data_IF_588338662433
#
_entry.id   IF_588338662433
#
_cell.length_a   1.000
_cell.length_b   1.000
_cell.length_c   1.000
_cell.angle_alpha   90.00
_cell.angle_beta   90.00
_cell.angle_gamma   90.00
#
_symmetry.space_group_name_H-M   'P 1'
#
loop_
_entity.id
_entity.type
_entity.pdbx_description
1 polymer ?
#
# COMPACT_ATOMS: atom_id res chain seq x y z
N UNK A 1 -12.21 -4.74 -8.05
CA UNK A 1 -11.57 -5.23 -6.86
C UNK A 1 -10.68 -5.75 -6.45
N UNK A 2 -10.90 -7.77 -7.23
CA UNK A 2 -9.38 -8.54 -6.86
C UNK A 2 -8.15 -7.24 -7.20
N UNK A 3 -8.26 -6.96 -8.63
CA UNK A 3 -6.76 -5.81 -9.04
C UNK A 3 -6.78 -4.53 -8.24
N UNK A 4 -7.29 -4.30 -7.59
CA UNK A 4 -7.62 -2.76 -6.80
C UNK A 4 -6.38 -3.56 -5.02
N UNK A 5 -6.84 -4.49 -4.70
CA UNK A 5 -6.47 -5.55 -3.64
C UNK A 5 -5.09 -6.14 -3.86
N UNK A 6 -4.62 -6.36 -5.03
CA UNK A 6 -3.55 -6.97 -5.43
C UNK A 6 -2.62 -5.34 -5.97
N UNK A 7 -3.29 -4.22 -6.45
CA UNK A 7 -2.20 -2.82 -6.70
C UNK A 7 -2.24 -2.63 -5.27
N UNK A 8 -2.74 -2.36 -4.40
CA UNK A 8 -2.82 -2.09 -2.80
C UNK A 8 -1.89 -2.69 -1.99
N UNK A 9 -1.33 -3.96 -2.09
CA UNK A 9 -0.66 -4.87 -1.97
C UNK A 9 0.97 -4.55 -2.26
N UNK A 10 0.68 -4.81 -3.81
CA UNK A 10 2.07 -4.16 -4.68
C UNK A 10 2.57 -3.21 -4.27
N UNK A 11 1.59 -2.16 -4.27
CA UNK A 11 2.09 -0.92 -3.47
C UNK A 11 2.77 -0.58 -2.43
N UNK A 12 2.16 -1.34 -1.28
CA UNK A 12 2.33 -1.28 0.38
C UNK A 12 3.88 -1.93 0.14
N UNK A 13 4.55 -3.04 -0.75
CA UNK A 13 5.17 -3.32 -0.38
C UNK A 13 6.27 -2.51 -1.21
N UNK A 14 6.22 -2.10 -2.19
CA UNK A 14 7.34 -0.98 -3.19
C UNK A 14 7.47 0.03 -1.89
N UNK A 15 6.53 0.65 -1.14
CA UNK A 15 6.88 1.83 -0.49
C UNK A 15 7.32 1.27 1.06
N UNK A 16 7.43 0.27 1.35
CA UNK A 16 8.32 -0.45 2.03
C UNK A 16 9.22 -0.19 2.11
N UNK A 17 9.91 -0.97 0.55
CA UNK A 17 11.01 -1.11 -0.14
C UNK A 17 11.74 0.15 -0.59
N UNK A 18 11.03 0.84 -0.66
CA UNK A 18 11.82 2.32 -1.12
C UNK A 18 11.85 3.06 0.30
N UNK A 19 11.95 2.38 1.60
CA UNK A 19 12.44 2.78 2.67
C UNK A 19 11.41 3.63 3.58
N UNK A 20 10.24 4.08 3.14
CA UNK A 20 9.14 4.96 3.79
C UNK A 20 8.52 3.85 4.78
N UNK A 21 7.88 4.82 5.88
CA UNK A 21 7.20 3.67 7.23
C UNK A 21 5.66 3.09 5.96
N UNK A 22 5.55 2.15 6.29
CA UNK A 22 4.22 1.51 5.81
C UNK A 22 3.14 2.13 6.09
N UNK A 23 3.06 2.24 7.75
CA UNK A 23 2.04 2.35 8.74
C UNK A 23 1.11 4.09 8.28
N UNK A 24 1.90 4.60 7.88
CA UNK A 24 1.41 5.71 7.12
C UNK A 24 0.17 5.54 5.63
N UNK A 25 0.53 4.73 4.59
CA UNK A 25 -0.73 4.25 4.31
C UNK A 25 -2.27 4.33 4.40
N UNK A 26 -2.47 3.51 5.10
CA UNK A 26 -3.79 3.46 5.87
C UNK A 26 -4.39 4.99 5.96
N UNK A 27 -3.67 5.94 6.96
CA UNK A 27 -4.01 7.36 6.67
C UNK A 27 -4.09 7.91 5.45
N UNK A 28 -3.35 7.83 4.88
CA UNK A 28 -3.59 8.52 3.67
C UNK A 28 -4.59 8.37 2.32
N UNK A 29 -4.96 6.42 2.69
CA UNK A 29 -6.23 5.98 2.09
C UNK A 29 -7.78 6.47 2.75
N UNK A 30 -7.03 6.91 3.50
CA UNK A 30 -8.54 7.57 4.87
C UNK A 30 -8.77 9.06 4.37
N UNK A 31 -7.62 9.74 4.31
CA UNK A 31 -7.92 10.87 4.18
C UNK A 31 -8.22 10.89 2.61
N UNK A 32 -8.33 10.43 1.64
CA UNK A 32 -8.59 10.89 -0.10
C UNK A 32 -9.80 10.04 -0.17
N UNK A 33 -10.23 9.41 0.99
CA UNK A 33 -12.28 8.87 0.99
C UNK A 33 -12.57 9.64 1.67
N UNK A 34 -12.42 11.02 2.29
CA UNK A 34 -12.80 12.38 2.88
C UNK A 34 -12.63 13.45 2.16
N UNK A 35 -12.05 13.66 0.52
CA UNK A 35 -11.70 14.18 0.04
C UNK A 35 -12.75 14.14 -1.45
N UNK A 36 -14.25 14.03 -1.04
CA UNK A 36 -15.18 13.51 -2.26
C UNK A 36 -15.62 14.88 -2.93
N UNK A 37 -14.57 16.01 -2.84
CA UNK A 37 -15.86 17.40 -3.49
C UNK A 37 -14.84 17.64 -4.73
N UNK A 38 -13.48 17.31 -5.26
CA UNK A 38 -12.84 17.63 -6.38
C UNK A 38 -13.10 17.12 -7.13
N UNK A 39 -13.23 17.57 -8.57
CA UNK A 39 -13.65 16.39 -9.78
C UNK A 39 -12.31 15.33 -10.07
N UNK A 40 -11.27 15.86 -10.08
CA UNK A 40 -10.40 14.79 -10.59
C UNK A 40 -10.22 13.35 -9.25
N UNK A 41 -10.74 13.90 -8.50
CA UNK A 41 -11.12 12.91 -7.42
C UNK A 41 -12.06 11.71 -8.07
N UNK A 42 -13.30 12.59 -8.28
CA UNK A 42 -14.59 11.99 -8.83
C UNK A 42 -14.90 11.01 -9.58
N UNK A 43 -13.55 11.29 -10.50
CA UNK A 43 -13.25 10.47 -11.87
C UNK A 43 -12.63 9.37 -11.63
N UNK A 44 -11.57 9.71 -10.37
CA UNK A 44 -10.90 8.08 -10.10
C UNK A 44 -11.17 7.71 -9.34
N UNK A 45 -12.55 7.91 -8.27
CA UNK A 45 -13.45 7.20 -6.99
C UNK A 45 -14.49 6.83 -8.22
N UNK A 46 -14.81 6.87 -9.21
CA UNK A 46 -15.76 6.33 -10.33
C UNK A 46 -15.37 4.75 -11.03
N UNK A 47 -13.92 5.04 -11.31
CA UNK A 47 -12.74 3.91 -11.88
C UNK A 47 -12.58 3.08 -10.83
N UNK A 48 -12.71 3.55 -9.23
CA UNK A 48 -11.51 2.92 -8.12
C UNK A 48 -13.16 3.20 -7.07
N UNK A 49 -14.25 2.74 -7.23
CA UNK A 49 -15.15 2.68 -6.02
C UNK A 49 -15.06 2.14 -4.56
N UNK A 50 -13.93 2.17 -3.86
CA UNK A 50 -13.70 1.18 -2.49
C UNK A 50 -12.45 2.04 -1.58
N UNK A 51 -12.34 3.38 -1.64
CA UNK A 51 -11.25 3.85 -0.95
C UNK A 51 -11.36 3.55 0.44
N UNK A 52 -12.25 3.32 1.21
CA UNK A 52 -12.83 2.94 2.75
C UNK A 52 -12.55 1.44 3.11
N UNK A 53 -12.72 0.78 2.03
CA UNK A 53 -12.45 -1.02 1.81
C UNK A 53 -11.25 -1.11 1.55
N UNK A 54 -10.36 -0.40 0.54
CA UNK A 54 -9.05 -0.58 0.89
C UNK A 54 -8.18 -0.29 1.55
N UNK A 55 -8.64 0.89 2.65
CA UNK A 55 -7.71 1.42 4.01
C UNK A 55 -7.72 0.13 5.10
N UNK A 56 -9.14 -0.03 4.96
CA UNK A 56 -9.27 -1.47 6.21
C UNK A 56 -8.77 -2.47 5.33
N UNK A 57 -8.52 -2.88 4.27
CA UNK A 57 -7.74 -4.37 3.82
C UNK A 57 -6.06 -3.88 3.80
N UNK A 58 -5.30 -2.67 4.36
CA UNK A 58 -4.38 -2.54 3.95
C UNK A 58 -3.75 -2.11 5.89
N UNK A 59 -4.54 -1.73 6.28
CA UNK A 59 -4.52 -2.05 7.84
C UNK A 59 -4.75 -3.34 8.45
N UNK A 60 -4.85 -4.30 7.53
CA UNK A 60 -4.59 -5.69 8.08
C UNK A 60 -3.41 -5.87 8.31
N UNK A 61 -3.56 -6.74 9.81
CA UNK A 61 -2.16 -7.06 10.40
C UNK A 61 -1.23 -7.72 9.61
N UNK A 62 -1.94 -8.98 8.67
CA UNK A 62 -0.68 -9.90 7.73
C UNK A 62 0.29 -8.83 7.18
N UNK A 63 -0.93 -7.67 6.17
CA UNK A 63 -0.50 -7.16 4.93
C UNK A 63 0.93 -6.30 5.80
N UNK A 64 0.67 -5.58 6.74
CA UNK A 64 1.14 -4.47 7.20
C UNK A 64 2.64 -5.27 8.33
N UNK A 65 2.56 -6.87 8.70
CA UNK A 65 3.60 -7.36 9.60
C UNK A 65 4.85 -7.77 8.37
N UNK A 66 4.72 -7.53 7.17
CA UNK A 66 5.25 -8.14 5.51
C UNK A 66 5.59 -6.75 5.12
N UNK A 67 4.99 -5.52 5.10
CA UNK A 67 5.46 -4.44 5.02
C UNK A 67 6.69 -3.91 6.05
N UNK A 68 5.90 -4.45 6.98
CA UNK A 68 7.11 -3.60 8.26
C UNK A 68 8.35 -4.81 7.75
N UNK A 69 8.28 -5.59 7.78
CA UNK A 69 9.50 -7.26 7.80
C UNK A 69 10.60 -6.18 6.68
N UNK A 70 10.26 -5.54 5.55
CA UNK A 70 10.66 -5.34 4.29
C UNK A 70 11.30 -3.61 4.85
N UNK A 71 10.38 -2.75 5.33
CA UNK A 71 10.88 -1.45 6.07
C UNK A 71 11.81 -1.73 7.07
N UNK A 72 11.23 -2.57 7.65
CA UNK A 72 12.87 -2.64 8.84
C UNK A 72 14.42 -3.22 7.68
N UNK A 73 14.35 -4.13 7.60
CA UNK A 73 15.73 -5.11 6.57
C UNK A 73 16.05 -3.58 5.28
N UNK A 74 15.17 -2.71 4.45
CA UNK A 74 15.71 -1.39 4.31
C UNK A 74 16.83 -1.06 5.09
N UNK A 75 15.74 -0.35 6.68
CA UNK A 75 16.45 0.40 7.45
C UNK A 75 17.76 0.20 7.74
N UNK A 76 17.95 -1.42 7.57
CA UNK A 76 19.08 -1.90 8.37
C UNK A 76 19.88 -2.21 7.39
N UNK A 77 20.12 -1.77 6.31
CA UNK A 77 20.91 -1.69 5.10
C UNK A 77 20.87 -2.84 4.05
N UNK A 78 20.05 -3.80 4.72
CA UNK A 78 19.53 -4.94 3.60
C UNK A 78 18.85 -4.99 2.52
N UNK A 79 18.81 -3.84 1.31
CA UNK A 79 17.90 -3.67 0.49
C UNK A 79 17.89 -4.11 -0.71
N UNK A 80 18.96 -4.73 -1.04
CA UNK A 80 19.22 -5.44 -2.70
C UNK A 80 18.53 -6.69 -2.12
N UNK A 81 18.25 -7.65 -0.94
CA UNK A 81 17.51 -8.59 -0.50
C UNK A 81 16.54 -9.35 -1.41
N UNK A 82 15.49 -7.34 -0.87
CA UNK A 82 14.29 -7.47 -0.81
C UNK A 82 13.68 -7.46 -2.06
N UNK A 83 14.45 -6.41 -3.25
CA UNK A 83 13.94 -6.97 -4.97
C UNK A 83 13.87 -8.55 -5.39
N UNK A 84 14.58 -8.81 -4.78
CA UNK A 84 14.76 -10.53 -5.19
C UNK A 84 13.46 -11.08 -5.17
N UNK A 85 13.44 -10.90 -3.29
CA UNK A 85 12.11 -11.27 -2.24
C UNK A 85 10.54 -11.16 -3.53
N UNK A 86 10.67 -9.75 -3.90
CA UNK A 86 9.35 -8.97 -4.59
C UNK A 86 8.94 -10.08 -5.86
N UNK A 87 10.31 -9.87 -6.33
CA UNK A 87 10.17 -10.87 -7.89
C UNK A 87 9.83 -11.59 -7.90
N UNK A 88 10.45 -12.90 -7.07
CA UNK A 88 10.21 -14.44 -7.01
C UNK A 88 9.07 -14.82 -7.04
N UNK A 89 8.00 -13.66 -6.21
CA UNK A 89 6.85 -14.30 -5.72
C UNK A 89 5.51 -14.02 -6.58
N UNK A 90 5.75 -13.85 -7.71
CA UNK A 90 5.09 -13.61 -8.76
C UNK A 90 4.52 -13.98 -10.11
#
# INVERSE_FOLDING_TARGET
>A
MRMEIEADHIGLLLVASAGYDPRVAPTVYEKLGKISGESALRDYLSTHPSGKKRAQLLAQAKIMEEALAIYRDVRAGRGVEVCEVLLSRH
#
